data_IF_850102836664
#
_entry.id   IF_850102836664
#
_cell.length_a   1.000
_cell.length_b   1.000
_cell.length_c   1.000
_cell.angle_alpha   90.00
_cell.angle_beta   90.00
_cell.angle_gamma   90.00
#
_symmetry.space_group_name_H-M   'P 1'
#
loop_
_entity.id
_entity.type
_entity.pdbx_description
1 polymer ?
#
# COMPACT_ATOMS: atom_id res chain seq x y z
N UNK A 1 -19.23 -3.05 10.26
CA UNK A 1 -18.16 -2.36 9.93
C UNK A 1 -16.73 -3.32 9.88
N UNK A 2 -16.01 -3.89 9.03
CA UNK A 2 -15.00 -5.47 9.31
C UNK A 2 -13.89 -4.36 10.11
N UNK A 3 -13.15 -4.22 11.08
CA UNK A 3 -11.91 -4.22 11.67
C UNK A 3 -10.66 -5.03 11.35
N UNK A 4 -9.49 -3.87 10.21
CA UNK A 4 -8.47 -4.51 9.85
C UNK A 4 -8.01 -5.05 10.96
N UNK A 5 -7.22 -6.65 10.61
CA UNK A 5 -6.19 -7.13 11.49
C UNK A 5 -5.15 -7.38 10.64
N UNK A 6 -3.88 -7.23 11.15
CA UNK A 6 -2.99 -7.75 10.80
C UNK A 6 -2.96 -9.00 9.49
N UNK A 7 -3.39 -9.68 9.96
CA UNK A 7 -3.82 -11.05 8.68
C UNK A 7 -4.16 -10.46 7.45
N UNK A 8 -5.18 -9.46 7.21
CA UNK A 8 -5.36 -8.84 6.22
C UNK A 8 -4.08 -8.55 5.25
N UNK A 9 -3.29 -7.99 5.26
CA UNK A 9 -1.92 -7.87 4.69
C UNK A 9 -1.03 -8.49 4.47
N UNK A 10 -0.72 -9.53 5.40
CA UNK A 10 0.63 -10.54 4.93
C UNK A 10 0.63 -10.95 3.91
N UNK A 11 1.53 -11.40 3.55
CA UNK A 11 2.28 -11.72 1.75
C UNK A 11 2.20 -10.76 1.07
N UNK A 12 2.53 -11.63 -0.28
CA UNK A 12 2.79 -10.25 -0.95
C UNK A 12 1.73 -9.29 -1.63
N UNK A 13 2.55 -7.83 -2.41
CA UNK A 13 1.39 -7.07 -2.27
C UNK A 13 2.80 -6.15 -3.66
N UNK A 14 1.70 -6.17 -4.70
CA UNK A 14 2.50 -5.26 -6.31
C UNK A 14 1.88 -4.10 -6.07
N UNK A 15 2.63 -3.19 -5.67
CA UNK A 15 1.98 -1.54 -5.91
C UNK A 15 2.31 -0.75 -6.95
N UNK A 16 1.01 -0.24 -7.84
CA UNK A 16 1.44 0.55 -8.73
C UNK A 16 0.45 2.04 -8.73
N UNK A 17 1.89 3.08 -9.22
CA UNK A 17 1.81 4.15 -9.21
C UNK A 17 0.52 4.92 -9.95
N UNK A 18 -0.41 5.40 -9.44
CA UNK A 18 -1.53 5.92 -10.35
C UNK A 18 -1.23 7.38 -11.22
N UNK A 19 -1.40 7.62 -12.13
CA UNK A 19 -1.39 8.28 -13.24
C UNK A 19 0.15 8.52 -14.00
N UNK A 20 1.46 7.57 -13.40
CA UNK A 20 2.21 7.56 -13.74
C UNK A 20 3.19 6.70 -13.78
N UNK A 21 4.14 6.29 -15.21
CA UNK A 21 4.89 5.16 -15.12
C UNK A 21 5.92 5.25 -14.48
N UNK A 22 5.94 4.49 -13.60
CA UNK A 22 7.03 3.98 -12.52
C UNK A 22 7.08 2.51 -12.41
N UNK A 23 8.29 1.72 -12.45
CA UNK A 23 8.41 0.41 -11.98
C UNK A 23 7.18 0.29 -10.72
N UNK A 24 7.26 -1.53 -10.64
CA UNK A 24 6.24 -1.57 -9.77
C UNK A 24 6.77 -1.68 -7.95
N UNK A 25 6.35 -1.35 -7.42
CA UNK A 25 7.06 -1.13 -5.67
C UNK A 25 6.10 -2.79 -5.17
N UNK A 26 7.21 -3.86 -4.71
CA UNK A 26 7.58 -5.07 -4.69
C UNK A 26 6.96 -5.26 -2.77
N UNK A 27 5.91 -5.55 -2.36
CA UNK A 27 6.22 -5.48 -1.12
C UNK A 27 5.86 -7.05 -0.42
N UNK A 28 6.76 -7.49 0.56
CA UNK A 28 6.22 -8.50 1.56
C UNK A 28 5.93 -8.17 2.78
N UNK A 29 4.71 -8.28 2.76
CA UNK A 29 4.41 -7.99 4.30
C UNK A 29 4.11 -9.23 5.46
N UNK A 30 5.16 -8.90 6.60
CA UNK A 30 4.60 -10.15 7.89
C UNK A 30 4.27 -9.45 9.14
N UNK A 31 3.61 -10.19 10.05
CA UNK A 31 2.72 -9.73 10.91
C UNK A 31 4.14 -9.90 12.04
N UNK A 32 4.02 -8.98 13.39
CA UNK A 32 5.25 -8.94 14.28
C UNK A 32 4.12 -8.28 15.65
N UNK A 33 3.45 -9.64 16.53
CA UNK A 33 2.70 -9.18 17.28
C UNK A 33 1.36 -8.43 16.86
N UNK A 34 1.65 -6.82 17.36
CA UNK A 34 0.85 -5.84 16.87
C UNK A 34 1.34 -4.89 15.78
N UNK A 35 2.32 -5.48 15.12
CA UNK A 35 3.31 -4.20 13.90
C UNK A 35 3.31 -5.48 12.52
N UNK A 36 3.45 -4.61 11.89
CA UNK A 36 3.53 -5.37 10.16
C UNK A 36 4.74 -4.69 10.17
N UNK A 37 5.84 -5.78 9.72
CA UNK A 37 7.01 -5.84 9.15
C UNK A 37 6.52 -5.54 7.92
N UNK A 38 6.90 -4.55 7.15
CA UNK A 38 6.78 -4.65 5.27
C UNK A 38 8.51 -4.56 5.10
N UNK A 39 8.80 -5.83 3.60
CA UNK A 39 10.08 -5.60 2.89
C UNK A 39 9.67 -5.18 2.02
N UNK A 40 10.21 -4.22 1.71
CA UNK A 40 9.89 -3.29 -0.36
C UNK A 40 10.85 -3.39 -0.69
N UNK A 41 11.25 -3.29 -2.34
CA UNK A 41 12.13 -3.07 -3.55
C UNK A 41 11.10 -2.35 -4.53
N UNK A 42 12.02 -1.44 -5.50
CA UNK A 42 10.97 -1.54 -6.52
C UNK A 42 11.58 -2.40 -7.66
N UNK A 43 10.23 -3.09 -8.81
CA UNK A 43 10.65 -3.95 -9.47
C UNK A 43 12.02 -3.64 -10.72
N UNK A 44 12.66 -5.35 -10.34
CA UNK A 44 14.15 -5.30 -10.84
C UNK A 44 15.28 -4.72 -10.16
N UNK A 45 15.07 -4.79 -8.87
CA UNK A 45 15.78 -4.64 -7.61
C UNK A 45 16.04 -5.35 -7.23
N UNK A 46 17.36 -5.59 -6.33
CA UNK A 46 17.32 -7.22 -5.81
C UNK A 46 17.71 -7.02 -4.22
N UNK A 47 18.09 -5.34 -3.92
CA UNK A 47 17.99 -4.90 -2.68
C UNK A 47 16.30 -4.77 -1.83
N UNK A 48 16.65 -5.41 -0.64
CA UNK A 48 15.14 -4.84 0.50
C UNK A 48 15.35 -3.74 1.49
N UNK A 49 14.53 -3.03 1.31
CA UNK A 49 14.75 -2.17 2.82
C UNK A 49 13.51 -2.72 3.85
N UNK A 50 13.20 -2.12 4.72
CA UNK A 50 12.63 -2.68 5.94
C UNK A 50 11.70 -1.03 6.03
N UNK A 51 10.26 -1.56 6.33
CA UNK A 51 9.71 -0.33 7.21
C UNK A 51 8.58 -1.21 8.22
N UNK A 52 8.14 -0.29 9.05
CA UNK A 52 7.11 -0.74 9.90
C UNK A 52 6.18 0.14 9.94
N UNK A 53 5.07 -0.73 10.35
CA UNK A 53 3.61 -0.07 10.23
C UNK A 53 2.57 -0.45 11.40
N UNK A 54 1.84 0.15 11.89
CA UNK A 54 0.90 -0.24 13.10
C UNK A 54 -0.57 -0.44 12.14
N UNK A 55 -1.59 -1.17 12.67
CA UNK A 55 -2.80 -0.99 12.14
C UNK A 55 -3.50 -0.74 12.82
N UNK A 56 -4.74 -0.42 11.84
CA UNK A 56 -5.64 0.83 12.02
C UNK A 56 -6.86 0.27 11.84
N UNK A 57 -7.63 0.75 12.88
CA UNK A 57 -9.07 -0.23 12.79
C UNK A 57 -10.23 0.54 12.22
N UNK A 58 -9.98 1.83 11.63
CA UNK A 58 -11.07 2.92 11.33
C UNK A 58 -9.97 3.84 10.75
N UNK A 59 -10.19 4.62 9.43
CA UNK A 59 -10.27 3.29 8.35
C UNK A 59 -9.99 2.14 8.04
N UNK A 60 -10.30 1.39 8.21
CA UNK A 60 -9.31 -0.01 8.04
C UNK A 60 -7.80 -0.20 7.37
N UNK A 61 -7.48 -0.20 7.68
CA UNK A 61 -5.93 0.21 7.12
C UNK A 61 -4.51 -0.08 8.12
N UNK A 62 -3.90 0.72 7.68
CA UNK A 62 -2.06 1.15 8.72
C UNK A 62 -1.32 1.99 8.47
N UNK A 63 -0.91 2.16 9.34
CA UNK A 63 0.22 3.60 9.00
C UNK A 63 1.32 3.66 9.11
N UNK A 64 2.27 4.03 8.21
CA UNK A 64 3.92 3.38 8.01
C UNK A 64 4.04 5.63 8.20
N UNK A 65 5.07 5.53 9.08
CA UNK A 65 5.41 6.96 9.09
C UNK A 65 3.94 8.21 9.57
N UNK A 66 4.46 9.27 8.19
CA UNK A 66 3.28 10.06 8.09
C UNK A 66 1.87 9.61 7.25
N UNK A 67 2.04 8.33 6.75
CA UNK A 67 1.30 7.92 5.74
C UNK A 67 0.56 7.23 6.29
N UNK A 68 -0.74 6.33 5.28
CA UNK A 68 -1.78 5.83 5.77
C UNK A 68 -2.21 5.01 4.79
N UNK A 69 -1.56 3.73 5.07
CA UNK A 69 -3.13 2.68 3.83
C UNK A 69 -4.23 2.26 4.56
N UNK A 70 -5.41 2.38 3.31
CA UNK A 70 -6.54 2.26 3.74
C UNK A 70 -7.07 0.88 2.96
N UNK A 71 -7.22 -0.29 3.78
CA UNK A 71 -7.75 -1.56 3.03
C UNK A 71 -8.95 -0.75 2.32
N UNK A 72 -9.13 -1.30 0.89
CA UNK A 72 -10.60 -1.33 0.12
C UNK A 72 -11.53 -2.47 0.19
N UNK A 73 -10.55 -4.05 -0.27
CA UNK A 73 -11.20 -4.99 -0.05
C UNK A 73 -9.78 -6.23 0.23
N UNK A 74 -10.17 -7.69 0.38
CA UNK A 74 -9.23 -8.28 1.03
C UNK A 74 -7.59 -8.37 -0.28
N UNK A 75 -8.24 -7.86 -1.48
CA UNK A 75 -7.24 -7.77 -2.56
C UNK A 75 -6.43 -6.38 -2.41
N UNK A 76 -6.72 -5.37 -2.33
CA UNK A 76 -6.75 -4.26 -2.58
C UNK A 76 -6.50 -3.24 -1.26
N UNK A 77 -5.45 -2.49 -1.31
CA UNK A 77 -5.30 -1.05 -0.24
C UNK A 77 -4.29 0.01 -1.26
N UNK A 78 -4.84 0.68 -0.67
CA UNK A 78 -4.35 2.40 -1.48
C UNK A 78 -3.61 2.82 -0.38
N UNK A 79 -2.33 4.10 -0.47
CA UNK A 79 -1.92 4.67 0.25
C UNK A 79 -2.04 5.99 -0.63
N UNK A 80 -2.34 7.05 0.09
CA UNK A 80 -2.61 7.98 -0.73
C UNK A 80 -0.97 9.16 -0.56
N UNK A 81 -1.28 9.78 -1.47
CA UNK A 81 0.41 10.68 -1.99
C UNK A 81 1.57 10.23 -1.48
N UNK A 82 1.92 8.60 -1.31
CA UNK A 82 3.22 7.75 -1.19
C UNK A 82 4.12 8.75 -2.16
N UNK A 83 5.15 8.62 -1.09
CA UNK A 83 6.54 10.05 -1.89
C UNK A 83 7.47 8.44 -2.43
N UNK A 84 7.67 8.43 -3.46
CA UNK A 84 8.26 6.82 -3.86
C UNK A 84 9.89 7.05 -3.62
N UNK A 85 10.01 8.16 -3.60
CA UNK A 85 11.57 8.62 -3.21
C UNK A 85 11.86 8.59 -1.59
N UNK A 86 11.30 8.58 -0.97
CA UNK A 86 11.02 9.18 0.52
C UNK A 86 11.75 8.47 1.50
N UNK A 87 12.31 6.99 1.30
CA UNK A 87 12.76 6.66 1.96
C UNK A 87 14.27 6.49 1.59
N UNK A 88 14.78 7.15 0.13
CA UNK A 88 16.40 7.07 -0.60
C UNK A 88 16.63 8.09 -0.64
N UNK A 89 15.98 9.51 -0.26
CA UNK A 89 16.49 10.71 0.27
C UNK A 89 16.33 11.34 -1.16
N UNK A 90 15.29 11.10 -2.09
CA UNK A 90 14.96 11.43 -3.26
C UNK A 90 13.89 13.03 -2.98
N UNK A 91 13.83 13.96 -3.58
CA UNK A 91 12.75 15.29 -3.71
C UNK A 91 11.90 15.04 -5.09
N UNK A 92 11.29 13.99 -4.99
CA UNK A 92 9.99 13.65 -5.91
C UNK A 92 8.51 14.40 -5.47
N UNK A 93 7.63 14.11 -6.71
CA UNK A 93 6.16 14.51 -6.74
C UNK A 93 5.32 13.04 -5.83
N UNK A 94 4.95 13.17 -5.28
CA UNK A 94 3.82 12.27 -4.09
C UNK A 94 2.70 11.59 -5.20
N UNK A 95 2.69 10.24 -4.97
CA UNK A 95 1.21 10.39 -5.89
C UNK A 95 0.70 8.87 -5.30
N UNK A 96 -0.74 8.78 -5.74
CA UNK A 96 -0.95 7.55 -5.27
C UNK A 96 -0.87 5.99 -5.41
N UNK A 97 -0.69 4.89 -5.07
CA UNK A 97 -0.45 4.21 -4.75
C UNK A 97 -1.37 2.82 -4.54
N UNK A 98 -1.27 2.13 -5.11
CA UNK A 98 -2.47 0.78 -5.43
C UNK A 98 -1.75 -0.47 -5.08
N UNK A 99 -2.06 -0.92 -4.11
CA UNK A 99 -1.31 -2.02 -3.67
C UNK A 99 -2.09 -3.21 -3.89
N UNK A 100 -1.99 -4.12 -4.78
CA UNK A 100 -3.20 -5.28 -5.42
C UNK A 100 -2.07 -6.91 -4.89
N UNK A 101 -3.20 -7.28 -4.51
CA UNK A 101 -2.44 -8.98 -4.60
C UNK A 101 -2.04 -9.77 -5.95
N UNK A 102 -0.61 -10.22 -6.03
CA UNK A 102 0.17 -10.59 -7.01
C UNK A 102 -1.23 -11.67 -8.11
N UNK A 103 -1.40 -11.44 -9.60
CA UNK A 103 -1.98 -11.97 -10.15
C UNK A 103 -3.02 -11.51 -10.58
N UNK A 104 -4.43 -11.95 -10.23
CA UNK A 104 -5.43 -11.51 -11.60
C UNK A 104 -6.16 -10.11 -10.53
N UNK A 105 -5.61 -9.45 -9.60
CA UNK A 105 -6.32 -8.21 -8.57
C UNK A 105 -5.49 -7.10 -9.33
N UNK A 106 -4.20 -7.36 -9.92
CA UNK A 106 -3.62 -6.00 -10.52
C UNK A 106 -4.55 -5.16 -11.58
N UNK A 107 -5.01 -6.33 -11.87
CA UNK A 107 -5.76 -6.31 -13.30
C UNK A 107 -7.19 -5.25 -13.14
N UNK A 108 -7.66 -4.64 -11.91
CA UNK A 108 -8.41 -4.37 -10.76
C UNK A 108 -7.88 -3.01 -10.51
N UNK A 109 -6.73 -2.59 -10.29
CA UNK A 109 -6.16 -2.12 -9.12
C UNK A 109 -6.84 -0.24 -9.80
N UNK A 110 -6.89 -0.16 -10.56
CA UNK A 110 -7.87 1.45 -11.47
C UNK A 110 -9.08 1.01 -10.67
N UNK A 111 -9.49 0.04 -10.88
CA UNK A 111 -11.29 0.16 -10.24
C UNK A 111 -11.27 -0.04 -8.97
N UNK A 112 -10.00 -0.66 -8.05
CA UNK A 112 -9.99 0.02 -6.45
C UNK A 112 -9.65 0.85 -6.26
N UNK A 113 -9.04 2.01 -7.12
CA UNK A 113 -8.84 3.65 -6.46
C UNK A 113 -9.84 4.32 -6.74
N UNK A 114 -10.70 3.96 -7.77
CA UNK A 114 -12.23 4.69 -7.90
C UNK A 114 -13.11 4.76 -6.83
N UNK A 115 -12.79 3.74 -6.39
CA UNK A 115 -13.94 2.96 -5.28
C UNK A 115 -13.52 3.82 -3.72
N UNK A 116 -12.15 3.79 -3.96
CA UNK A 116 -11.10 4.34 -2.68
C UNK A 116 -11.84 5.84 -3.20
N UNK A 117 -11.48 6.66 -4.17
CA UNK A 117 -11.63 8.20 -4.37
C UNK A 117 -13.38 8.48 -3.98
N UNK A 118 -14.23 7.51 -4.55
CA UNK A 118 -15.88 7.38 -3.69
C UNK A 118 -15.76 7.42 -2.48
N UNK A 119 -15.07 6.75 -1.63
CA UNK A 119 -15.28 6.82 -0.14
C UNK A 119 -14.64 7.86 0.78
N UNK A 120 -13.68 8.20 -0.26
CA UNK A 120 -12.55 9.82 0.45
C UNK A 120 -13.79 11.02 0.28
N UNK A 121 -15.36 10.93 -0.81
CA UNK A 121 -15.69 12.44 -1.38
C UNK A 121 -17.05 12.51 -0.69
N UNK A 122 -17.48 11.43 0.47
CA UNK A 122 -18.71 11.08 1.20
C UNK A 122 -18.54 12.31 2.14
N UNK A 123 -18.39 13.36 2.43
CA UNK A 123 -17.87 14.16 3.53
C UNK A 123 -18.94 15.52 3.64
#
# INVERSE_FOLDING_TARGET
MSTATPADFIGPWIGETIGYDSPAHIWEIGARASWLEIRTRWEGETGWEVMYAEVTADPAGFSIGNRRAVLIDPQHFVIAGWDTNDTRGGVGPAYDVVFSRPGIAELSAHQAYRRFLASQGCA
#
